data_IF_923443400385
#
_entry.id   IF_923443400385
#
_cell.length_a   1.000
_cell.length_b   1.000
_cell.length_c   1.000
_cell.angle_alpha   90.00
_cell.angle_beta   90.00
_cell.angle_gamma   90.00
#
_symmetry.space_group_name_H-M   'P 1'
#
loop_
_entity.id
_entity.type
_entity.pdbx_description
1 polymer ?
#
# COMPACT_ATOMS: atom_id res chain seq x y z
N UNK A 1 10.78 -14.24 -16.55
CA UNK A 1 12.09 -13.48 -15.71
C UNK A 1 10.87 -13.10 -14.35
N UNK A 2 11.23 -13.68 -12.71
CA UNK A 2 10.71 -13.36 -12.08
C UNK A 2 11.18 -12.04 -11.48
N UNK A 3 9.70 -11.40 -11.43
CA UNK A 3 9.81 -9.35 -11.03
C UNK A 3 10.86 -9.54 -9.54
N UNK A 4 11.94 -8.97 -9.44
CA UNK A 4 12.04 -8.73 -7.53
C UNK A 4 11.18 -8.19 -6.88
N UNK A 5 11.22 -8.68 -5.77
CA UNK A 5 10.22 -8.30 -4.79
C UNK A 5 10.65 -6.34 -4.55
N UNK A 6 9.64 -5.77 -4.44
CA UNK A 6 9.62 -4.17 -4.08
C UNK A 6 9.16 -3.76 -2.83
N UNK A 7 10.11 -2.58 -2.15
CA UNK A 7 9.63 -2.43 -0.74
C UNK A 7 9.29 -0.91 -1.09
N UNK A 8 7.83 -0.84 -0.18
CA UNK A 8 7.13 0.07 0.17
C UNK A 8 7.22 0.90 1.09
N UNK A 9 8.08 2.48 1.41
CA UNK A 9 7.76 2.73 2.88
C UNK A 9 6.77 3.50 3.25
N UNK A 10 5.96 3.03 4.05
CA UNK A 10 5.01 3.57 5.21
C UNK A 10 5.46 4.96 5.74
N UNK A 11 5.22 5.90 5.32
CA UNK A 11 5.59 7.41 6.33
C UNK A 11 4.85 7.76 7.39
N UNK A 12 3.74 6.60 7.33
CA UNK A 12 3.18 6.51 8.89
C UNK A 12 3.50 6.12 10.20
N UNK A 13 4.50 5.63 10.15
CA UNK A 13 5.34 5.38 10.73
C UNK A 13 6.94 6.38 11.33
N UNK A 14 6.97 7.33 10.41
CA UNK A 14 8.39 8.22 10.47
C UNK A 14 7.54 9.47 11.49
N UNK A 15 8.72 10.08 11.28
CA UNK A 15 8.44 11.25 12.12
C UNK A 15 7.55 12.54 11.64
N UNK A 16 6.23 12.45 12.09
CA UNK A 16 5.58 13.49 11.09
C UNK A 16 5.47 14.97 11.05
N UNK A 17 6.46 15.78 11.68
CA UNK A 17 7.43 16.67 11.93
C UNK A 17 8.56 16.82 11.15
N UNK A 18 8.84 15.70 10.45
CA UNK A 18 10.08 15.61 9.66
C UNK A 18 10.00 14.99 8.66
N UNK A 19 8.68 14.68 7.84
CA UNK A 19 8.77 14.02 6.75
C UNK A 19 9.26 14.02 5.45
N UNK A 20 9.64 15.41 4.94
CA UNK A 20 10.80 15.47 4.18
C UNK A 20 11.82 14.66 4.37
N UNK A 21 12.57 14.76 5.37
CA UNK A 21 13.99 14.01 6.02
C UNK A 21 13.24 12.77 5.95
N UNK A 22 12.42 12.36 6.06
CA UNK A 22 12.24 10.81 6.36
C UNK A 22 12.05 10.17 4.95
N UNK A 23 11.30 10.78 3.83
CA UNK A 23 11.45 10.67 2.36
C UNK A 23 12.42 10.28 1.74
N UNK A 24 13.32 11.65 2.30
CA UNK A 24 14.75 11.09 1.64
C UNK A 24 15.46 9.61 2.25
N UNK A 25 15.17 9.84 3.47
CA UNK A 25 15.87 8.92 3.89
C UNK A 25 15.60 7.52 3.73
N UNK A 26 14.13 7.32 3.12
CA UNK A 26 14.14 6.16 2.62
C UNK A 26 14.50 6.04 1.03
N UNK A 27 14.00 7.09 0.22
CA UNK A 27 14.94 6.88 -0.78
C UNK A 27 16.64 6.52 -0.70
N UNK A 28 17.53 6.94 0.33
CA UNK A 28 18.87 6.66 0.32
C UNK A 28 19.04 5.30 0.71
N UNK A 29 17.85 4.81 1.42
CA UNK A 29 18.13 3.72 1.91
C UNK A 29 18.06 2.65 0.97
N UNK A 30 16.72 3.40 0.57
CA UNK A 30 16.91 2.05 -1.36
C UNK A 30 15.70 1.47 -1.72
N UNK A 31 14.63 2.27 -0.77
CA UNK A 31 12.98 1.53 -1.32
C UNK A 31 12.86 2.10 -2.70
N UNK A 32 11.80 1.34 -2.63
CA UNK A 32 10.72 1.36 -4.25
C UNK A 32 10.36 2.25 -4.66
N UNK A 33 9.28 2.45 -3.19
CA UNK A 33 7.78 3.38 -3.45
C UNK A 33 7.45 4.02 -1.74
N UNK A 34 7.20 5.06 -1.95
CA UNK A 34 6.81 5.29 -0.96
C UNK A 34 4.87 5.39 -0.55
N UNK A 35 4.88 4.45 0.69
CA UNK A 35 3.71 4.58 0.68
C UNK A 35 2.94 5.65 1.66
N UNK A 36 1.33 6.10 1.29
CA UNK A 36 1.05 6.94 2.24
C UNK A 36 -0.70 6.02 2.49
N UNK A 37 -0.66 6.39 4.29
CA UNK A 37 -1.87 5.78 4.79
C UNK A 37 -2.46 6.93 4.81
N UNK A 38 -3.66 7.16 3.80
CA UNK A 38 -4.80 8.01 4.18
C UNK A 38 -6.02 7.77 4.66
N UNK A 39 -6.06 8.58 5.72
CA UNK A 39 -7.54 7.84 6.87
C UNK A 39 -7.85 9.35 6.96
N UNK A 40 -9.68 9.14 7.24
CA UNK A 40 -10.46 10.37 7.69
C UNK A 40 -11.09 10.12 8.66
N UNK A 41 -10.99 9.58 9.70
CA UNK A 41 -11.38 9.19 10.37
C UNK A 41 -12.63 8.74 10.99
N UNK A 42 -13.50 8.17 10.02
CA UNK A 42 -14.57 7.75 9.35
C UNK A 42 -14.42 6.35 9.23
N UNK A 43 -13.62 5.74 8.03
CA UNK A 43 -13.39 4.29 7.46
C UNK A 43 -12.75 3.39 8.82
N UNK A 44 -11.82 4.32 9.47
CA UNK A 44 -11.15 4.33 10.37
C UNK A 44 -10.70 5.22 11.47
N UNK A 45 -10.97 4.69 12.87
CA UNK A 45 -10.66 5.94 14.05
C UNK A 45 -9.43 6.18 13.96
N UNK A 46 -8.88 7.08 12.79
CA UNK A 46 -7.60 7.85 12.96
C UNK A 46 -7.41 8.61 11.50
N UNK A 47 -6.67 9.94 11.78
CA UNK A 47 -6.68 10.88 10.51
C UNK A 47 -5.18 10.99 10.24
N UNK A 48 -5.00 11.11 8.95
CA UNK A 48 -3.48 11.07 8.38
C UNK A 48 -3.10 12.07 7.47
N UNK A 49 -3.00 11.66 6.51
CA UNK A 49 -2.42 12.85 5.37
C UNK A 49 -3.53 13.18 4.50
N UNK A 50 -3.62 14.58 4.05
CA UNK A 50 -4.23 14.92 2.96
C UNK A 50 -3.27 15.79 1.56
N UNK A 51 -4.31 15.64 0.98
CA UNK A 51 -3.84 16.25 -0.45
C UNK A 51 -2.59 17.17 -0.57
N UNK A 52 -2.38 18.32 0.26
CA UNK A 52 -1.56 19.00 0.24
C UNK A 52 -0.14 18.64 1.67
N UNK A 53 -0.82 17.51 1.94
CA UNK A 53 0.85 16.58 2.42
C UNK A 53 1.72 15.86 0.97
N UNK A 54 0.58 15.40 0.20
CA UNK A 54 1.35 14.65 -0.96
C UNK A 54 2.19 15.34 -1.95
N UNK A 55 1.27 16.83 -2.23
CA UNK A 55 2.39 17.38 -2.60
C UNK A 55 3.29 18.30 -2.77
N UNK A 56 3.58 18.95 -1.12
CA UNK A 56 4.48 18.92 -0.81
C UNK A 56 5.58 17.96 -0.76
N UNK A 57 5.37 16.52 -0.70
CA UNK A 57 6.19 15.08 -0.31
C UNK A 57 6.78 15.76 -2.26
N UNK A 58 6.02 15.71 -3.08
CA UNK A 58 6.28 15.44 -4.72
C UNK A 58 6.93 15.76 -5.31
N UNK A 59 7.34 16.69 -4.70
CA UNK A 59 8.99 17.35 -5.23
C UNK A 59 10.34 17.13 -4.34
N UNK A 60 10.33 16.09 -3.38
CA UNK A 60 11.39 15.79 -2.36
C UNK A 60 11.84 14.36 -3.17
N UNK A 61 11.05 14.00 -4.06
CA UNK A 61 11.78 12.45 -3.97
C UNK A 61 10.96 12.18 -5.60
N UNK A 62 12.14 11.54 -6.56
CA UNK A 62 11.42 10.87 -7.78
C UNK A 62 10.71 9.19 -7.93
N UNK A 63 10.40 8.58 -6.68
CA UNK A 63 9.93 7.42 -6.02
C UNK A 63 8.57 7.70 -6.41
N UNK A 64 8.22 6.57 -6.85
CA UNK A 64 6.70 6.79 -7.23
C UNK A 64 5.97 6.82 -5.67
N UNK A 65 4.55 7.17 -5.75
CA UNK A 65 3.66 7.48 -4.44
C UNK A 65 2.44 6.61 -4.87
N UNK A 66 2.04 5.43 -3.74
CA UNK A 66 1.43 4.58 -3.21
C UNK A 66 0.29 5.25 -2.38
N UNK A 67 -1.31 5.57 -2.94
CA UNK A 67 -2.17 6.31 -2.11
C UNK A 67 -3.40 5.27 -1.57
N UNK A 68 -3.30 4.74 -0.08
CA UNK A 68 -4.04 3.58 0.21
C UNK A 68 -5.29 4.54 1.09
N UNK A 69 -6.41 4.24 0.65
CA UNK A 69 -7.30 5.14 1.29
C UNK A 69 -8.34 4.59 2.17
N UNK A 70 -8.09 4.64 3.01
CA UNK A 70 -8.44 3.96 4.25
C UNK A 70 -9.73 5.14 5.03
N UNK A 71 -10.68 5.64 3.95
CA UNK A 71 -11.60 6.34 3.63
C UNK A 71 -13.10 6.26 3.36
N UNK A 72 -14.15 7.27 4.10
CA UNK A 72 -15.86 6.86 3.92
C UNK A 72 -16.37 6.88 2.54
N UNK A 73 -15.43 7.96 2.07
CA UNK A 73 -15.86 8.47 0.66
C UNK A 73 -14.91 8.66 -0.26
N UNK A 74 -14.15 7.37 -1.40
CA UNK A 74 -13.32 7.25 -2.15
C UNK A 74 -13.81 8.28 -3.64
N UNK A 75 -14.87 7.86 -4.11
CA UNK A 75 -15.28 8.64 -5.62
C UNK A 75 -14.67 9.74 -5.23
N UNK A 76 -15.14 10.50 -3.96
CA UNK A 76 -14.65 11.79 -4.48
C UNK A 76 -13.30 12.32 -4.21
N UNK A 77 -12.62 11.24 -3.36
CA UNK A 77 -11.07 11.76 -3.54
C UNK A 77 -10.03 10.94 -4.18
N UNK A 78 -10.37 9.89 -4.33
CA UNK A 78 -9.34 9.01 -4.86
C UNK A 78 -8.94 9.75 -6.66
N UNK A 79 -9.67 10.44 -7.66
CA UNK A 79 -9.17 11.01 -8.27
C UNK A 79 -8.03 12.16 -7.95
N UNK A 80 -8.19 12.56 -7.27
CA UNK A 80 -7.61 13.71 -6.60
C UNK A 80 -5.86 13.79 -6.21
N UNK A 81 -6.00 12.53 -5.10
CA UNK A 81 -4.82 11.83 -4.93
C UNK A 81 -4.53 11.39 -5.94
N UNK A 82 -4.58 11.15 -7.10
CA UNK A 82 -3.88 10.18 -8.43
C UNK A 82 -4.10 11.74 -9.25
N UNK A 83 -4.55 12.79 -9.15
CA UNK A 83 -3.98 13.91 -9.49
C UNK A 83 -2.76 14.94 -8.99
N UNK A 84 -3.05 14.83 -7.54
CA UNK A 84 -1.77 15.24 -6.64
C UNK A 84 -0.25 14.30 -6.90
N UNK A 85 -0.43 13.16 -7.62
CA UNK A 85 0.84 12.54 -8.30
C UNK A 85 1.52 11.64 -7.41
N UNK A 86 0.11 11.06 -7.26
CA UNK A 86 0.38 9.26 -6.63
C UNK A 86 -0.15 8.54 -7.90
N UNK A 87 1.25 7.69 -8.31
CA UNK A 87 1.02 6.81 -9.49
C UNK A 87 0.17 5.53 -9.12
N UNK A 88 -0.14 5.29 -7.82
CA UNK A 88 -1.05 3.93 -7.35
C UNK A 88 -2.30 4.70 -6.53
N UNK A 89 -3.61 4.11 -6.36
CA UNK A 89 -4.37 4.59 -5.34
C UNK A 89 -5.27 3.45 -5.52
N UNK A 90 -5.28 3.09 -4.23
CA UNK A 90 -6.21 1.82 -3.93
C UNK A 90 -7.12 2.38 -2.85
N UNK A 91 -8.45 1.98 -2.96
CA UNK A 91 -9.41 1.84 -2.33
C UNK A 91 -9.98 0.73 -1.45
N UNK A 92 -10.50 0.63 -0.74
CA UNK A 92 -11.29 -0.23 0.36
C UNK A 92 -12.64 -0.71 -0.41
N UNK A 93 -12.40 -2.24 -0.86
CA UNK A 93 -13.45 -3.17 -1.22
C UNK A 93 -15.38 -3.02 -0.44
N UNK A 94 -14.15 -2.82 1.18
CA UNK A 94 -15.43 -2.57 2.52
C UNK A 94 -16.35 -1.19 2.45
N UNK A 95 -16.33 -0.14 1.61
CA UNK A 95 -16.72 1.10 1.51
C UNK A 95 -17.99 0.68 0.42
N UNK A 96 -19.08 1.00 1.07
CA UNK A 96 -20.25 0.49 0.56
C UNK A 96 -20.69 1.51 -1.09
N UNK A 97 -19.98 1.53 -2.18
CA UNK A 97 -20.27 2.31 -3.20
C UNK A 97 -19.73 0.98 -4.71
N UNK A 98 -20.77 2.08 -5.51
CA UNK A 98 -19.87 1.46 -6.94
C UNK A 98 -18.44 1.77 -7.23
N UNK A 99 -17.77 0.52 -6.79
CA UNK A 99 -15.85 0.85 -6.96
C UNK A 99 -15.05 0.90 -8.72
N UNK A 100 -16.32 0.06 -9.83
CA UNK A 100 -15.67 0.25 -11.28
C UNK A 100 -15.63 2.40 -11.28
N UNK A 101 -16.85 2.55 -10.80
CA UNK A 101 -17.03 4.34 -11.68
C UNK A 101 -15.02 5.01 -10.86
N UNK A 102 -15.55 4.51 -9.43
CA UNK A 102 -14.37 5.61 -8.85
C UNK A 102 -12.97 4.64 -9.86
N UNK A 103 -12.83 3.88 -10.00
CA UNK A 103 -11.60 2.62 -9.91
C UNK A 103 -11.55 3.17 -11.50
N UNK A 104 -12.25 3.44 -12.35
CA UNK A 104 -11.94 4.35 -14.03
C UNK A 104 -12.07 6.12 -13.99
N UNK A 105 -12.46 6.25 -12.58
CA UNK A 105 -11.84 7.98 -12.07
C UNK A 105 -10.55 8.15 -11.90
N UNK A 106 -9.73 7.00 -10.84
CA UNK A 106 -8.60 6.63 -10.92
C UNK A 106 -7.79 7.00 -12.35
N UNK A 107 -8.22 6.10 -13.03
CA UNK A 107 -6.74 5.46 -14.12
C UNK A 107 -7.28 7.09 -15.34
N UNK A 108 -8.44 7.02 -15.43
CA UNK A 108 -8.60 8.71 -16.23
C UNK A 108 -7.31 9.78 -15.47
N UNK A 109 -7.57 9.71 -14.25
CA UNK A 109 -6.44 10.74 -13.59
C UNK A 109 -5.24 10.75 -13.76
N UNK A 110 -5.06 9.80 -14.18
CA UNK A 110 -3.80 9.02 -14.76
C UNK A 110 -2.62 7.78 -13.77
N UNK A 111 -3.17 7.88 -12.94
CA UNK A 111 -2.95 6.44 -11.64
C UNK A 111 -3.50 5.44 -12.38
N UNK A 112 -2.50 4.14 -11.42
CA UNK A 112 -3.03 2.64 -11.37
C UNK A 112 -4.08 2.64 -10.25
N UNK A 113 -5.07 1.80 -10.54
CA UNK A 113 -6.04 2.03 -9.65
C UNK A 113 -5.90 0.64 -9.08
N UNK A 114 -6.38 0.24 -7.49
CA UNK A 114 -6.06 -0.19 -6.95
C UNK A 114 -7.15 -0.36 -6.10
N UNK A 115 -7.50 -2.57 -5.71
CA UNK A 115 -8.77 -2.57 -4.39
C UNK A 115 -8.06 -3.04 -3.13
N UNK A 116 -8.16 -2.48 -2.07
CA UNK A 116 -7.65 -2.94 -0.41
C UNK A 116 -8.98 -3.62 0.08
N UNK A 117 -8.24 -4.66 0.38
CA UNK A 117 -9.31 -5.29 1.45
C UNK A 117 -8.33 -5.76 2.90
N UNK A 118 -9.43 -5.42 3.99
CA UNK A 118 -9.15 -5.79 5.47
C UNK A 118 -9.30 -7.31 6.00
N UNK A 119 -8.74 -7.75 7.03
CA UNK A 119 -8.26 -8.84 7.26
C UNK A 119 -9.26 -10.08 7.03
N UNK A 120 -10.66 -9.98 7.77
CA UNK A 120 -12.00 -10.39 7.31
C UNK A 120 -12.26 -10.51 5.90
N UNK A 121 -11.89 -9.72 4.90
CA UNK A 121 -12.69 -9.54 3.34
C UNK A 121 -12.57 -10.72 2.52
N UNK A 122 -13.06 -11.86 2.00
CA UNK A 122 -12.82 -13.08 1.31
C UNK A 122 -12.49 -12.74 0.07
N UNK A 123 -11.24 -13.27 -0.79
CA UNK A 123 -10.49 -12.64 -1.41
C UNK A 123 -11.49 -12.57 -3.10
N UNK A 124 -12.82 -13.66 -3.05
CA UNK A 124 -13.92 -13.05 -3.79
C UNK A 124 -14.84 -11.71 -4.00
N UNK A 125 -14.07 -11.03 -2.97
CA UNK A 125 -15.05 -9.78 -3.28
C UNK A 125 -13.79 -9.04 -4.45
N UNK A 126 -13.42 -9.33 -4.32
CA UNK A 126 -11.90 -8.91 -6.03
C UNK A 126 -12.87 -8.97 -7.30
N UNK A 127 -13.12 -10.26 -7.17
CA UNK A 127 -13.86 -11.23 -8.52
C UNK A 127 -14.68 -10.45 -9.34
N UNK A 128 -15.56 -9.29 -8.86
CA UNK A 128 -16.40 -8.72 -10.07
C UNK A 128 -15.54 -7.30 -10.44
N UNK A 129 -14.40 -7.42 -9.91
CA UNK A 129 -14.04 -5.83 -10.41
C UNK A 129 -12.30 -6.27 -10.87
N UNK A 130 -12.16 -7.07 -11.43
CA UNK A 130 -11.04 -7.65 -11.61
C UNK A 130 -10.47 -7.35 -12.95
N UNK A 131 -11.70 -6.55 -13.85
CA UNK A 131 -11.47 -6.17 -15.37
C UNK A 131 -11.25 -4.50 -15.40
N UNK A 132 -11.43 -4.36 -14.03
CA UNK A 132 -11.21 -2.76 -13.62
C UNK A 132 -10.05 -2.57 -12.63
N UNK A 133 -8.96 -3.42 -12.40
CA UNK A 133 -7.62 -3.33 -11.12
C UNK A 133 -6.68 -3.65 -12.08
N UNK A 134 -5.66 -2.70 -12.11
CA UNK A 134 -4.53 -2.91 -12.01
C UNK A 134 -3.46 -3.39 -11.33
N UNK A 135 -4.05 -3.45 -9.81
CA UNK A 135 -3.56 -4.12 -8.57
C UNK A 135 -4.25 -4.47 -7.61
N UNK A 136 -3.96 -5.35 -6.33
CA UNK A 136 -4.72 -5.45 -5.62
C UNK A 136 -3.67 -4.92 -4.24
N UNK A 137 -4.04 -4.44 -2.73
CA UNK A 137 -4.05 -4.02 -1.69
C UNK A 137 -3.96 -5.70 -0.86
N UNK A 138 -3.25 -6.22 0.50
CA UNK A 138 -3.75 -7.05 1.15
C UNK A 138 -3.67 -7.10 2.40
N UNK A 139 -4.49 -6.50 3.10
CA UNK A 139 -4.28 -6.09 4.18
C UNK A 139 -4.34 -7.14 5.42
N UNK A 140 -2.71 -7.31 5.67
CA UNK A 140 -2.49 -8.76 7.05
C UNK A 140 -2.35 -8.20 8.53
N UNK A 141 -3.17 -6.97 8.24
CA UNK A 141 -3.41 -6.55 9.60
C UNK A 141 -4.91 -5.46 9.85
N UNK A 142 -5.17 -5.33 11.11
CA UNK A 142 -6.88 -4.49 10.25
C UNK A 142 -5.86 -3.02 10.38
N UNK A 143 -6.52 -2.37 9.26
CA UNK A 143 -6.58 -1.24 8.89
C UNK A 143 -6.72 0.03 10.02
N UNK A 144 -6.15 1.12 9.90
CA UNK A 144 -6.17 2.48 10.78
C UNK A 144 -4.93 2.83 11.77
N UNK A 145 -4.30 1.52 11.89
CA UNK A 145 -2.77 1.78 12.63
C UNK A 145 -1.69 0.81 12.43
N UNK A 146 -0.49 1.78 12.51
CA UNK A 146 0.39 1.10 12.59
C UNK A 146 1.10 0.45 13.52
N UNK A 147 2.22 -0.89 13.49
CA UNK A 147 3.17 -1.14 14.10
C UNK A 147 2.22 -2.62 14.75
N UNK A 148 1.20 -3.14 14.40
CA UNK A 148 0.26 -4.22 14.43
C UNK A 148 1.09 -5.23 14.28
N UNK A 149 1.00 -6.52 14.21
CA UNK A 149 1.28 -7.78 14.26
C UNK A 149 0.54 -8.76 12.76
N UNK A 150 1.44 -8.96 12.58
CA UNK A 150 1.21 -9.42 10.59
C UNK A 150 0.34 -10.93 11.12
N UNK A 151 -0.72 -11.43 10.01
CA UNK A 151 -1.58 -12.40 10.68
C UNK A 151 -1.42 -13.08 9.41
N UNK A 152 -0.89 -14.47 9.40
CA UNK A 152 -0.62 -15.03 8.53
C UNK A 152 -1.83 -16.01 8.10
N UNK A 153 -2.93 -16.25 8.96
CA UNK A 153 -4.22 -16.38 7.97
C UNK A 153 -4.89 -15.61 7.09
N UNK A 154 -4.48 -14.00 7.22
CA UNK A 154 -4.86 -13.21 6.61
C UNK A 154 -3.84 -13.19 4.89
N UNK A 155 -2.66 -13.27 5.23
CA UNK A 155 -1.69 -13.46 4.40
C UNK A 155 -2.19 -14.83 3.22
N UNK A 156 -2.61 -15.83 4.20
CA UNK A 156 -2.98 -16.90 3.04
C UNK A 156 -3.81 -16.85 1.83
N UNK A 157 -4.92 -15.55 1.62
CA UNK A 157 -5.78 -14.93 0.92
C UNK A 157 -4.99 -14.67 -0.24
N UNK A 158 -3.80 -14.09 -0.36
CA UNK A 158 -2.90 -13.48 -1.49
C UNK A 158 -2.89 -14.48 -2.19
N UNK A 159 -2.70 -15.53 -2.25
CA UNK A 159 -2.74 -16.82 -3.58
C UNK A 159 -3.63 -16.89 -3.93
N UNK A 160 -4.98 -16.52 -3.36
CA UNK A 160 -6.29 -16.92 -4.05
C UNK A 160 -6.52 -15.26 -4.99
N UNK A 161 -6.27 -14.48 -4.46
CA UNK A 161 -5.84 -13.40 -4.85
C UNK A 161 -4.93 -13.03 -6.14
N UNK A 162 -3.95 -13.78 -6.27
CA UNK A 162 -2.89 -14.17 -7.11
C UNK A 162 -3.75 -14.86 -8.23
N UNK A 163 -4.77 -15.78 -8.02
CA UNK A 163 -5.44 -16.38 -8.67
C UNK A 163 -6.40 -16.16 -10.03
N UNK A 164 -7.15 -15.05 -8.94
CA UNK A 164 -8.03 -14.04 -9.69
C UNK A 164 -7.28 -12.86 -10.54
N UNK A 165 -6.02 -12.17 -10.05
CA UNK A 165 -5.56 -11.38 -11.27
C UNK A 165 -4.57 -11.49 -11.96
N UNK A 166 -4.14 -13.14 -11.65
CA UNK A 166 -3.43 -13.40 -12.87
C UNK A 166 -1.75 -13.06 -12.32
N UNK A 167 -0.79 -13.46 -13.18
CA UNK A 167 0.61 -12.96 -12.70
C UNK A 167 1.35 -11.80 -12.81
N UNK A 168 0.36 -10.50 -14.01
CA UNK A 168 1.23 -9.92 -14.34
C UNK A 168 0.52 -8.63 -13.59
N UNK A 169 -0.78 -8.70 -13.02
CA UNK A 169 -1.13 -7.56 -11.95
C UNK A 169 -0.04 -8.10 -11.02
N UNK A 170 0.49 -6.26 -10.18
CA UNK A 170 1.32 -6.23 -8.83
C UNK A 170 -0.13 -7.02 -7.43
N UNK A 171 0.46 -7.51 -6.42
CA UNK A 171 -0.23 -7.85 -5.41
C UNK A 171 0.74 -6.55 -4.22
N UNK A 172 0.41 -5.54 -3.47
CA UNK A 172 0.58 -5.33 -2.67
C UNK A 172 0.49 -6.21 -1.39
N UNK A 173 1.21 -6.06 -0.07
CA UNK A 173 0.93 -6.51 0.77
C UNK A 173 1.13 -5.47 2.06
N UNK A 174 0.30 -5.27 3.31
CA UNK A 174 0.65 -4.09 4.03
C UNK A 174 0.04 -5.21 5.55
N UNK A 175 0.69 -4.37 6.31
CA UNK A 175 0.65 -4.60 7.79
C UNK A 175 1.76 -6.03 8.58
N UNK A 176 2.46 -5.47 9.38
CA UNK A 176 2.90 -6.11 9.86
C UNK A 176 4.71 -6.85 9.45
N UNK A 177 5.12 -6.07 8.01
CA UNK A 177 5.70 -6.52 7.19
C UNK A 177 7.04 -6.00 8.10
N UNK A 178 8.22 -7.26 8.37
CA UNK A 178 9.49 -7.11 8.99
C UNK A 178 10.04 -8.22 8.24
N UNK A 179 11.55 -8.49 8.70
CA UNK A 179 12.14 -9.11 7.76
C UNK A 179 11.71 -11.12 8.24
N UNK A 180 11.18 -11.22 9.48
CA UNK A 180 10.40 -12.49 10.14
C UNK A 180 9.81 -12.98 9.12
N UNK A 181 8.64 -12.20 8.39
CA UNK A 181 7.39 -11.94 8.05
C UNK A 181 7.40 -11.86 6.28
N UNK A 182 8.29 -10.97 5.86
CA UNK A 182 8.79 -10.92 4.57
C UNK A 182 8.79 -12.21 3.41
N UNK A 183 9.58 -13.15 4.20
CA UNK A 183 9.94 -14.37 3.08
C UNK A 183 8.16 -14.83 2.96
N UNK A 184 7.62 -14.93 3.80
CA UNK A 184 5.91 -15.51 4.33
C UNK A 184 5.28 -14.62 3.10
N UNK A 185 5.16 -13.76 3.13
CA UNK A 185 4.04 -12.78 2.40
C UNK A 185 4.19 -12.71 0.52
N UNK A 186 5.72 -13.03 0.67
CA UNK A 186 6.41 -13.36 -0.96
C UNK A 186 5.95 -14.53 -1.53
N UNK A 187 6.09 -15.94 -0.45
CA UNK A 187 5.53 -17.24 -0.50
C UNK A 187 4.30 -17.16 -1.10
N UNK A 188 3.46 -16.64 -0.75
CA UNK A 188 1.96 -16.16 -0.39
C UNK A 188 1.67 -15.73 -2.14
N UNK A 189 2.20 -15.15 -2.75
CA UNK A 189 2.74 -14.02 -3.94
C UNK A 189 2.39 -12.61 -3.90
N UNK A 190 2.89 -11.90 -2.67
CA UNK A 190 3.41 -10.50 -2.62
C UNK A 190 4.31 -10.21 -3.81
N UNK A 191 3.92 -9.00 -4.32
CA UNK A 191 5.17 -8.54 -4.98
C UNK A 191 5.66 -7.37 -4.37
N UNK A 192 4.81 -6.26 -3.62
CA UNK A 192 5.56 -5.07 -3.02
C UNK A 192 4.97 -5.03 -1.94
N UNK A 193 5.94 -5.23 -0.66
CA UNK A 193 5.73 -5.00 0.69
C UNK A 193 5.66 -3.68 1.30
N UNK A 194 5.06 -3.46 1.85
CA UNK A 194 4.68 -1.94 2.56
C UNK A 194 5.63 -2.40 3.86
N UNK A 195 6.33 -1.52 4.37
CA UNK A 195 6.78 -1.76 5.49
C UNK A 195 6.67 -0.08 6.63
N UNK A 196 6.62 -0.18 7.27
CA UNK A 196 6.57 1.35 8.19
C UNK A 196 7.40 1.22 9.05
N UNK A 197 7.17 0.33 10.62
CA UNK A 197 7.76 0.67 11.99
C UNK A 197 9.33 -0.84 11.53
N UNK A 198 9.39 -1.34 10.38
CA UNK A 198 10.57 -2.28 10.77
C UNK A 198 11.54 -0.98 9.94
N UNK A 199 11.50 -0.16 9.06
CA UNK A 199 12.30 0.92 8.78
C UNK A 199 12.26 2.00 9.14
N UNK A 200 11.57 2.68 9.94
CA UNK A 200 11.76 3.68 10.26
C UNK A 200 11.84 3.98 11.80
N UNK A 201 11.77 2.53 12.74
CA UNK A 201 12.44 1.92 13.74
C UNK A 201 13.86 1.21 13.62
N UNK A 202 14.42 1.42 12.42
CA UNK A 202 15.64 0.27 12.48
C UNK A 202 16.39 1.59 12.71
N UNK A 203 17.52 0.81 13.46
CA UNK A 203 18.65 2.32 13.91
C UNK A 203 19.90 2.05 12.47
N UNK A 204 19.80 1.49 11.35
CA UNK A 204 20.43 1.32 9.94
C UNK A 204 18.93 1.10 9.02
N UNK A 205 18.65 2.00 8.25
CA UNK A 205 17.70 1.71 7.26
C UNK A 205 17.50 1.02 6.50
N UNK A 206 18.93 1.34 5.60
CA UNK A 206 19.46 0.36 4.24
C UNK A 206 19.33 -1.08 4.57
N UNK A 207 20.27 -1.73 5.78
CA UNK A 207 20.17 -3.16 5.96
C UNK A 207 18.44 -3.44 6.42
N UNK A 208 17.88 -2.63 7.12
CA UNK A 208 16.15 -2.79 7.12
C UNK A 208 15.67 -3.45 5.91
N UNK A 209 15.68 -2.60 4.47
CA UNK A 209 15.43 -2.70 3.43
C UNK A 209 15.87 -4.13 3.08
N UNK A 210 17.38 -4.24 3.09
CA UNK A 210 17.72 -5.42 2.69
C UNK A 210 17.21 -6.43 2.80
N UNK A 211 17.09 -6.27 4.00
CA UNK A 211 16.99 -7.32 5.11
C UNK A 211 15.27 -8.08 4.64
N UNK A 212 14.10 -7.29 4.08
CA UNK A 212 13.14 -7.23 3.49
C UNK A 212 12.91 -8.07 2.04
N UNK A 213 14.52 -8.14 1.76
CA UNK A 213 14.29 -8.67 0.32
C UNK A 213 14.97 -9.99 0.63
N UNK A 214 14.03 -11.29 0.27
CA UNK A 214 13.50 -12.56 0.31
C UNK A 214 15.18 -12.83 -0.72
N UNK A 215 16.09 -13.34 0.18
CA UNK A 215 17.26 -14.23 -0.82
C UNK A 215 17.12 -15.06 -1.57
N UNK A 216 16.93 -14.85 -3.00
CA UNK A 216 16.90 -16.34 -3.87
C UNK A 216 17.38 -17.79 -3.73
#
# INVERSE_FOLDING_TARGET
>A
MTRGVQIAASILNADLGALREAVQAAEQAGVDRIHLDIMDGHFVPNLTFGIATVEALRGVTSLPFDAHLMIANPALWAPRYAAAGCQTVAIHVEVPERHQGTLDAIRTAGAQAGLAADPGTPARAFAAHVAHLDFALVMTVKSGFGGQSYQPDAAARIKEIRVLLGAERLIHVDGGIRSSTAADAVAQGGDVLVAGTALFGAAQMRAAVEGLRPKA
#
